data_IF_925826114037
#
_entry.id   IF_925826114037
#
_cell.length_a   1.000
_cell.length_b   1.000
_cell.length_c   1.000
_cell.angle_alpha   90.00
_cell.angle_beta   90.00
_cell.angle_gamma   90.00
#
_symmetry.space_group_name_H-M   'P 1'
#
loop_
_entity.id
_entity.type
_entity.pdbx_description
1 polymer ?
#
# COMPACT_ATOMS: atom_id res chain seq x y z
N UNK A 1 -39.74 -70.92 -24.99
CA UNK A 1 -39.07 -70.35 -24.37
C UNK A 1 -38.05 -69.34 -25.36
N UNK A 2 -38.89 -67.94 -25.21
CA UNK A 2 -38.62 -67.10 -26.43
C UNK A 2 -37.16 -66.89 -26.14
N UNK A 3 -36.00 -66.47 -26.98
CA UNK A 3 -34.69 -66.08 -26.92
C UNK A 3 -34.63 -64.80 -27.17
N UNK A 4 -34.10 -64.14 -25.96
CA UNK A 4 -34.42 -62.38 -26.23
C UNK A 4 -32.74 -62.32 -26.86
N UNK A 5 -32.74 -61.42 -27.87
CA UNK A 5 -31.51 -61.12 -28.45
C UNK A 5 -31.34 -59.82 -27.42
N UNK A 6 -29.93 -59.82 -27.34
CA UNK A 6 -29.56 -59.07 -26.20
C UNK A 6 -28.82 -57.74 -27.45
N UNK A 7 -29.38 -56.49 -27.73
CA UNK A 7 -29.18 -55.24 -28.80
C UNK A 7 -28.35 -54.66 -27.91
N UNK A 8 -27.12 -54.92 -28.36
CA UNK A 8 -25.61 -54.05 -27.86
C UNK A 8 -25.75 -52.57 -28.25
N UNK A 9 -25.27 -52.34 -27.43
CA UNK A 9 -25.23 -50.96 -27.23
C UNK A 9 -24.24 -50.26 -27.97
N UNK A 10 -24.12 -48.93 -28.98
CA UNK A 10 -23.00 -48.94 -29.39
C UNK A 10 -21.92 -48.14 -28.63
N UNK A 11 -20.78 -48.95 -28.68
CA UNK A 11 -19.41 -48.27 -27.90
C UNK A 11 -19.26 -46.83 -28.67
N UNK A 12 -19.28 -45.70 -27.87
CA UNK A 12 -18.41 -44.11 -28.38
C UNK A 12 -17.51 -43.90 -28.37
N UNK A 13 -17.18 -44.23 -29.76
CA UNK A 13 -15.53 -44.13 -30.63
C UNK A 13 -15.09 -42.89 -29.36
N UNK A 14 -14.28 -42.99 -28.37
CA UNK A 14 -13.29 -42.27 -27.83
C UNK A 14 -12.43 -41.39 -29.09
N UNK A 15 -12.60 -40.28 -29.35
CA UNK A 15 -11.76 -40.25 -30.70
C UNK A 15 -10.51 -39.54 -29.92
N UNK A 16 -9.49 -40.41 -30.31
CA UNK A 16 -8.29 -40.13 -29.46
C UNK A 16 -7.39 -38.12 -30.33
N UNK A 17 -7.09 -37.99 -29.41
CA UNK A 17 -6.17 -36.51 -29.88
C UNK A 17 -5.24 -36.50 -30.55
N UNK A 18 -5.23 -35.84 -31.45
CA UNK A 18 -3.73 -36.47 -32.50
C UNK A 18 -1.90 -35.83 -32.09
N UNK A 19 -1.29 -36.48 -31.95
CA UNK A 19 -0.38 -35.78 -31.71
C UNK A 19 0.33 -34.14 -32.36
N UNK A 20 -0.65 -34.13 -33.33
CA UNK A 20 0.04 -32.78 -34.09
C UNK A 20 -0.96 -31.85 -33.41
N UNK A 21 -2.20 -31.91 -32.85
CA UNK A 21 -3.10 -31.36 -32.48
C UNK A 21 -2.31 -30.70 -31.06
N UNK A 22 -1.40 -31.80 -30.14
CA UNK A 22 -1.35 -31.44 -28.96
C UNK A 22 0.83 -30.65 -29.37
N UNK A 23 0.70 -30.74 -30.72
CA UNK A 23 2.23 -29.52 -30.83
C UNK A 23 1.92 -28.31 -31.27
N UNK A 24 0.59 -28.15 -31.66
CA UNK A 24 0.20 -26.92 -32.55
C UNK A 24 -0.05 -25.98 -30.93
N UNK A 25 -1.03 -26.87 -29.50
CA UNK A 25 -1.38 -26.16 -28.62
C UNK A 25 -0.16 -25.77 -27.81
N UNK A 26 1.07 -26.86 -27.48
CA UNK A 26 2.25 -26.28 -26.81
C UNK A 26 3.03 -24.86 -27.57
N UNK A 27 3.10 -25.47 -28.96
CA UNK A 27 3.19 -23.83 -29.77
C UNK A 27 2.50 -22.88 -29.40
N UNK A 28 1.35 -22.81 -29.41
CA UNK A 28 0.27 -21.61 -29.32
C UNK A 28 0.39 -20.99 -28.09
N UNK A 29 0.66 -22.15 -27.26
CA UNK A 29 0.62 -21.75 -25.60
C UNK A 29 2.50 -21.22 -25.30
N UNK A 30 3.18 -21.46 -25.79
CA UNK A 30 4.55 -20.85 -25.96
C UNK A 30 5.00 -19.28 -26.59
N UNK A 31 3.66 -19.28 -27.28
CA UNK A 31 3.87 -17.77 -28.05
C UNK A 31 3.07 -16.74 -27.02
N UNK A 32 2.43 -16.88 -26.82
CA UNK A 32 1.70 -16.77 -25.58
C UNK A 32 2.27 -16.20 -24.44
N UNK A 33 2.71 -17.66 -23.87
CA UNK A 33 3.61 -17.18 -22.58
C UNK A 33 5.22 -15.74 -22.60
N UNK A 34 5.76 -16.10 -23.93
CA UNK A 34 6.49 -14.95 -24.09
C UNK A 34 6.11 -13.58 -24.46
N UNK A 35 4.78 -13.31 -24.70
CA UNK A 35 4.78 -12.35 -24.83
C UNK A 35 3.80 -12.00 -23.85
N UNK A 36 3.18 -12.23 -23.31
CA UNK A 36 2.58 -12.04 -21.62
C UNK A 36 3.33 -11.43 -20.37
N UNK A 37 4.31 -12.48 -20.18
CA UNK A 37 5.20 -12.28 -19.24
C UNK A 37 6.01 -11.04 -19.18
N UNK A 38 6.20 -10.48 -19.88
CA UNK A 38 7.23 -9.03 -19.86
C UNK A 38 6.05 -8.17 -19.51
N UNK A 39 4.97 -8.43 -19.92
CA UNK A 39 3.65 -7.29 -19.62
C UNK A 39 3.31 -7.63 -18.06
N UNK A 40 3.45 -8.82 -17.60
CA UNK A 40 2.65 -9.34 -16.19
C UNK A 40 3.79 -8.55 -15.10
N UNK A 41 4.73 -8.95 -15.71
CA UNK A 41 6.10 -7.97 -14.52
C UNK A 41 5.94 -6.26 -14.12
N UNK A 42 5.61 -5.91 -15.34
CA UNK A 42 5.39 -3.81 -15.29
C UNK A 42 3.65 -4.32 -14.66
N UNK A 43 2.77 -4.98 -14.85
CA UNK A 43 1.80 -4.43 -13.90
C UNK A 43 1.69 -4.30 -12.19
N UNK A 44 2.45 -5.26 -12.14
CA UNK A 44 2.64 -5.24 -10.48
C UNK A 44 3.68 -3.86 -9.74
N UNK A 45 4.51 -3.47 -10.42
CA UNK A 45 5.19 -2.25 -10.14
C UNK A 45 4.21 -1.13 -10.58
N UNK A 46 3.48 -0.57 -11.84
CA UNK A 46 2.45 0.34 -12.13
C UNK A 46 1.56 0.40 -10.82
N UNK A 47 1.05 -0.90 -10.39
CA UNK A 47 -0.05 -0.89 -9.43
C UNK A 47 0.49 -0.69 -8.10
N UNK A 48 1.55 -1.02 -7.60
CA UNK A 48 2.52 -0.39 -5.81
C UNK A 48 2.40 1.10 -6.35
N UNK A 49 2.87 1.33 -7.08
CA UNK A 49 3.43 2.77 -7.66
C UNK A 49 1.91 3.41 -7.38
N UNK A 50 0.79 3.00 -7.89
CA UNK A 50 -0.38 3.60 -8.09
C UNK A 50 -1.10 3.65 -6.58
N UNK A 51 -0.69 2.72 -6.10
CA UNK A 51 -1.54 2.82 -4.45
C UNK A 51 -1.25 3.93 -3.68
N UNK A 52 0.86 3.52 -3.88
CA UNK A 52 1.64 4.80 -2.54
C UNK A 52 0.99 6.55 -3.22
N UNK A 53 0.73 6.45 -4.90
CA UNK A 53 0.27 8.01 -4.97
C UNK A 53 -1.46 7.88 -4.23
N UNK A 54 -2.15 7.04 -4.48
CA UNK A 54 -3.65 6.92 -3.34
C UNK A 54 -3.05 7.51 -1.78
N UNK A 55 -2.44 6.44 -1.37
CA UNK A 55 -1.83 6.73 -0.31
C UNK A 55 -1.27 7.60 0.19
N UNK A 56 -0.36 8.83 -0.90
CA UNK A 56 0.11 10.07 -0.07
C UNK A 56 -0.85 10.66 -0.19
N UNK A 57 -2.18 10.71 -1.18
CA UNK A 57 -2.88 12.00 -1.23
C UNK A 57 -4.16 11.74 0.05
N UNK A 58 -4.16 10.35 0.53
CA UNK A 58 -5.17 10.19 1.52
C UNK A 58 -4.27 10.66 3.20
N UNK A 59 -3.04 10.83 3.06
CA UNK A 59 -1.98 11.28 4.55
C UNK A 59 -1.96 12.49 3.87
N UNK A 60 -2.39 12.85 3.21
CA UNK A 60 -2.11 15.01 2.75
C UNK A 60 -3.34 15.02 3.47
N UNK A 61 -4.58 14.56 3.09
CA UNK A 61 -5.93 15.22 3.09
C UNK A 61 -6.44 14.85 4.86
N UNK A 62 -5.56 13.91 5.56
CA UNK A 62 -6.18 13.34 6.76
C UNK A 62 -5.28 14.21 7.49
N UNK A 63 -3.49 14.65 7.40
CA UNK A 63 -2.91 15.37 7.94
C UNK A 63 -3.37 16.72 8.35
N UNK A 64 -4.65 16.92 7.35
CA UNK A 64 -5.25 18.55 7.01
C UNK A 64 -5.82 18.70 8.12
N UNK A 65 -6.64 17.62 7.91
CA UNK A 65 -7.75 17.49 9.08
C UNK A 65 -7.38 17.42 10.69
N UNK A 66 -6.50 16.96 10.97
CA UNK A 66 -5.57 16.51 12.31
C UNK A 66 -5.25 17.96 12.47
N UNK A 67 -4.46 19.02 11.63
CA UNK A 67 -3.81 20.06 11.90
C UNK A 67 -4.80 21.24 12.07
N UNK A 68 -6.37 21.11 11.39
CA UNK A 68 -7.44 21.74 11.59
C UNK A 68 -8.02 22.02 12.98
N UNK A 69 -8.05 20.34 13.31
CA UNK A 69 -8.73 20.16 14.99
C UNK A 69 -7.39 20.49 16.04
N UNK A 70 -6.24 20.80 15.77
CA UNK A 70 -5.44 21.01 16.45
C UNK A 70 -5.29 22.31 17.04
N UNK A 71 -5.57 23.67 15.47
CA UNK A 71 -5.65 24.82 15.48
C UNK A 71 -7.16 25.17 16.38
N UNK A 72 -8.11 24.53 15.95
CA UNK A 72 -9.33 24.73 16.83
C UNK A 72 -9.47 24.42 18.25
N UNK A 73 -8.48 23.25 18.58
CA UNK A 73 -8.05 23.16 20.24
C UNK A 73 -6.70 23.96 20.81
N UNK A 74 -6.44 24.93 19.81
CA UNK A 74 -5.06 25.67 20.37
C UNK A 74 -4.07 24.89 20.76
N UNK A 75 -3.75 23.91 20.44
CA UNK A 75 -2.33 22.93 20.33
C UNK A 75 -1.71 23.01 19.04
N UNK A 76 -1.75 24.16 17.97
CA UNK A 76 -1.30 23.46 16.66
C UNK A 76 0.38 24.13 17.44
N UNK A 77 0.81 24.85 18.64
CA UNK A 77 1.79 25.18 18.46
C UNK A 77 2.80 24.54 19.42
N UNK A 78 2.40 23.42 20.10
CA UNK A 78 2.71 22.81 21.27
C UNK A 78 3.74 21.78 20.65
N UNK A 79 4.31 21.57 21.48
CA UNK A 79 5.75 20.10 20.86
C UNK A 79 4.95 18.88 20.98
N UNK A 80 3.95 18.25 21.48
CA UNK A 80 3.46 17.45 21.58
C UNK A 80 1.96 17.71 22.26
N UNK A 81 1.06 17.41 21.44
CA UNK A 81 -0.71 16.80 22.05
C UNK A 81 -1.56 16.17 21.42
N UNK A 82 -2.69 15.87 21.94
CA UNK A 82 -3.43 14.96 21.18
C UNK A 82 -4.56 15.63 20.97
N UNK A 83 -4.97 14.84 19.83
CA UNK A 83 -6.64 15.78 19.34
C UNK A 83 -6.95 14.21 18.82
N UNK A 84 -8.46 14.70 19.15
CA UNK A 84 -9.72 13.39 18.52
C UNK A 84 -10.74 13.50 17.36
N UNK A 85 -10.07 12.86 16.44
CA UNK A 85 -10.47 12.46 14.75
C UNK A 85 -12.01 12.16 14.78
N UNK A 86 -12.81 12.24 13.53
CA UNK A 86 -14.42 12.11 13.34
C UNK A 86 -14.51 10.59 13.58
N UNK A 87 -13.12 9.76 13.84
CA UNK A 87 -13.36 8.47 13.89
C UNK A 87 -13.67 8.23 15.13
N UNK A 88 -13.13 8.87 15.97
CA UNK A 88 -13.35 8.84 17.79
C UNK A 88 -11.81 8.61 18.22
N UNK A 89 -10.57 8.41 17.13
CA UNK A 89 -9.67 8.19 17.59
C UNK A 89 -8.79 9.21 18.15
N UNK A 90 -7.50 8.44 18.84
CA UNK A 90 -7.20 10.27 19.31
C UNK A 90 -5.66 10.02 18.62
N UNK A 91 -5.41 11.11 17.74
CA UNK A 91 -4.12 11.10 17.07
C UNK A 91 -3.25 11.81 17.96
N UNK A 92 -2.16 11.25 18.56
CA UNK A 92 -0.60 12.46 19.21
C UNK A 92 -0.62 12.91 18.11
N UNK A 93 -0.08 14.45 18.02
CA UNK A 93 0.25 15.82 17.43
C UNK A 93 1.33 15.99 18.03
N UNK A 94 2.22 16.48 16.88
CA UNK A 94 3.78 17.27 16.98
C UNK A 94 3.38 18.54 16.50
N UNK A 95 3.59 19.39 17.11
CA UNK A 95 3.30 21.40 16.17
C UNK A 95 1.78 20.93 15.56
N UNK A 96 0.74 20.27 15.89
CA UNK A 96 -0.62 20.24 15.08
C UNK A 96 -0.56 19.29 14.21
N UNK A 97 0.48 18.50 13.91
CA UNK A 97 0.74 17.81 12.58
C UNK A 97 0.88 16.51 13.47
N UNK A 98 0.33 15.14 12.59
CA UNK A 98 0.61 13.79 13.57
C UNK A 98 1.66 13.34 13.45
N UNK A 99 2.11 12.67 14.48
CA UNK A 99 3.79 12.48 15.17
C UNK A 99 3.84 11.58 13.73
N UNK A 100 5.01 10.98 13.73
CA UNK A 100 5.61 10.00 12.85
C UNK A 100 5.70 8.71 13.70
N UNK A 101 4.21 8.15 13.74
CA UNK A 101 4.10 6.76 14.56
C UNK A 101 3.16 6.23 14.20
N UNK A 102 2.91 4.79 13.65
CA UNK A 102 2.05 3.51 13.11
C UNK A 102 0.53 4.22 13.55
N UNK A 103 0.60 4.20 15.38
CA UNK A 103 -0.66 4.93 15.63
C UNK A 103 -1.26 6.05 15.68
N UNK A 104 -0.13 6.95 15.40
CA UNK A 104 -1.31 7.89 14.53
C UNK A 104 -1.45 8.22 13.40
N UNK A 105 -0.94 7.56 12.77
CA UNK A 105 -1.18 7.33 11.03
C UNK A 105 -2.55 6.62 11.13
N UNK A 106 -2.50 5.34 12.02
CA UNK A 106 -3.66 4.32 12.03
C UNK A 106 -5.31 5.24 12.25
N UNK A 107 -5.43 6.33 12.92
CA UNK A 107 -6.02 6.70 13.85
C UNK A 107 -7.05 8.13 12.71
N UNK A 108 -6.06 8.09 11.73
CA UNK A 108 -6.92 9.05 10.89
C UNK A 108 -6.83 8.24 9.42
N UNK A 109 -6.56 7.44 8.84
CA UNK A 109 -6.30 6.62 7.93
C UNK A 109 -7.10 5.34 7.85
N UNK A 110 -7.64 4.61 7.22
CA UNK A 110 -8.34 3.60 7.11
C UNK A 110 -7.76 2.49 6.19
N UNK A 111 -6.13 2.07 6.99
CA UNK A 111 -5.62 1.65 6.17
C UNK A 111 -4.38 0.81 7.45
N UNK A 112 -4.29 -0.59 7.75
CA UNK A 112 -3.30 -1.36 8.48
C UNK A 112 -2.51 -0.88 8.13
N UNK A 113 -0.77 -0.86 9.16
CA UNK A 113 0.34 -1.01 8.66
C UNK A 113 1.30 -2.13 9.70
N UNK A 114 1.87 -2.88 9.16
CA UNK A 114 2.74 -3.77 9.85
C UNK A 114 4.54 -3.31 9.46
N UNK A 115 5.44 -3.90 10.11
CA UNK A 115 6.53 -4.13 9.76
C UNK A 115 7.38 -5.35 8.82
N UNK A 116 6.29 -6.43 8.66
CA UNK A 116 6.83 -7.64 8.52
C UNK A 116 5.77 -8.57 7.18
N UNK A 117 5.31 -7.22 6.35
CA UNK A 117 4.48 -7.79 5.37
C UNK A 117 3.20 -8.13 5.37
N UNK A 118 2.48 -8.29 6.81
CA UNK A 118 1.56 -9.04 7.76
C UNK A 118 0.16 -8.10 7.32
N UNK A 119 0.08 -6.78 7.05
CA UNK A 119 -0.68 -5.60 6.85
C UNK A 119 -1.19 -5.26 5.23
N UNK A 120 -1.86 -4.37 5.39
CA UNK A 120 -1.87 -3.21 3.52
C UNK A 120 -0.63 -2.75 3.18
N UNK A 121 0.25 -2.28 4.09
CA UNK A 121 1.35 -1.58 4.01
C UNK A 121 2.80 -2.00 5.19
N UNK A 122 3.12 -1.54 4.77
CA UNK A 122 4.67 -1.44 5.80
C UNK A 122 5.08 -0.44 5.88
N UNK A 123 5.21 -0.56 7.36
CA UNK A 123 5.75 1.20 8.04
C UNK A 123 7.01 0.63 8.98
N UNK A 124 7.85 1.80 8.99
CA UNK A 124 9.18 2.17 9.78
C UNK A 124 9.17 3.20 10.42
N UNK A 125 8.98 3.22 11.95
CA UNK A 125 9.46 4.09 12.63
C UNK A 125 11.24 4.90 12.39
N UNK A 126 11.66 6.00 12.27
CA UNK A 126 13.22 6.45 12.40
C UNK A 126 12.84 7.56 13.74
N UNK A 127 12.52 6.60 14.98
CA UNK A 127 12.47 7.91 16.08
C UNK A 127 13.52 9.08 15.92
N UNK A 128 14.94 8.68 15.80
CA UNK A 128 16.35 9.86 15.76
C UNK A 128 16.10 11.01 14.82
N UNK A 129 15.21 10.52 13.50
CA UNK A 129 15.38 11.32 12.65
C UNK A 129 13.17 11.89 12.38
N UNK A 130 12.79 11.35 13.35
CA UNK A 130 11.50 12.03 13.29
C UNK A 130 10.39 11.62 12.10
N UNK A 131 10.93 10.11 11.90
CA UNK A 131 10.45 10.62 10.21
C UNK A 131 10.11 8.74 10.22
N UNK A 132 9.00 8.49 9.03
CA UNK A 132 8.00 7.59 8.92
C UNK A 132 8.27 7.01 7.91
N UNK A 133 8.77 5.90 7.52
CA UNK A 133 8.95 4.98 6.08
C UNK A 133 7.96 4.30 6.00
N UNK A 134 6.50 4.47 4.65
CA UNK A 134 5.83 3.42 4.40
C UNK A 134 6.13 3.07 3.28
N UNK A 135 6.05 1.67 2.83
CA UNK A 135 6.20 1.11 1.33
C UNK A 135 5.12 -0.24 1.06
N UNK A 136 5.01 -0.56 0.07
CA UNK A 136 4.11 -1.69 -0.38
C UNK A 136 4.22 -3.07 0.20
N UNK A 137 3.91 -4.08 0.58
CA UNK A 137 4.24 -6.17 0.66
C UNK A 137 5.19 -6.23 0.06
N UNK A 138 6.60 -6.65 0.05
CA UNK A 138 7.48 -7.27 -0.61
C UNK A 138 8.40 -6.15 -1.06
N UNK A 139 8.85 -5.05 -0.79
CA UNK A 139 9.54 -4.32 -0.77
C UNK A 139 10.06 -4.01 0.71
N UNK A 140 11.51 -3.61 0.42
CA UNK A 140 12.29 -2.85 1.97
C UNK A 140 12.09 -1.20 1.71
N UNK A 141 12.53 -0.95 3.18
CA UNK A 141 12.58 0.42 3.69
C UNK A 141 13.68 1.51 2.75
N UNK A 142 14.41 0.69 2.04
CA UNK A 142 15.66 1.01 1.18
C UNK A 142 15.13 1.50 0.06
N UNK A 143 14.71 1.03 -0.77
CA UNK A 143 13.71 0.45 -1.91
C UNK A 143 13.00 2.26 -2.40
N UNK A 144 13.04 2.25 -3.73
CA UNK A 144 13.06 3.34 -4.22
C UNK A 144 11.21 3.34 -4.94
N UNK A 145 10.42 3.02 -3.96
CA UNK A 145 8.99 2.51 -3.93
C UNK A 145 8.34 2.64 -2.40
N UNK A 146 8.49 3.88 -2.15
CA UNK A 146 8.25 4.45 -0.73
C UNK A 146 7.35 5.90 -0.31
N UNK A 147 7.02 6.06 0.88
CA UNK A 147 6.62 6.95 1.47
C UNK A 147 7.31 7.50 2.15
N UNK A 148 8.52 9.05 2.73
CA UNK A 148 8.94 9.53 3.83
C UNK A 148 8.04 10.68 4.48
N UNK A 149 7.75 10.30 5.20
CA UNK A 149 7.23 11.13 6.22
C UNK A 149 7.88 11.78 6.94
N UNK A 150 8.65 13.10 7.73
CA UNK A 150 9.43 13.53 8.40
C UNK A 150 8.45 14.51 9.58
N UNK A 151 8.27 14.66 10.78
CA UNK A 151 7.03 15.24 11.69
C UNK A 151 7.36 16.74 11.11
N UNK A 152 6.27 17.51 12.13
CA UNK A 152 6.75 19.15 12.16
C UNK A 152 7.91 19.72 13.21
N UNK A 153 8.47 20.48 12.52
CA UNK A 153 9.74 20.85 13.66
C UNK A 153 9.08 22.30 14.19
N UNK A 154 9.90 22.65 15.13
CA UNK A 154 10.12 24.21 15.45
C UNK A 154 11.73 24.56 14.83
N UNK A 155 10.84 24.96 13.69
CA UNK A 155 12.32 26.14 13.20
C UNK A 155 13.37 27.23 14.12
N UNK A 156 12.91 27.53 15.26
CA UNK A 156 13.67 28.30 16.44
C UNK A 156 14.30 26.99 17.53
N UNK A 157 14.04 26.31 17.75
CA UNK A 157 14.64 24.86 18.29
C UNK A 157 14.40 25.60 19.81
N UNK A 158 12.97 25.86 20.29
CA UNK A 158 12.49 26.01 21.38
C UNK A 158 12.68 26.65 21.69
N UNK A 159 13.29 28.26 20.60
CA UNK A 159 13.85 29.91 21.49
C UNK A 159 11.96 30.55 21.23
N UNK A 160 11.55 31.22 22.37
CA UNK A 160 10.50 31.70 21.63
C UNK A 160 10.81 33.22 20.88
N UNK A 161 9.35 33.02 19.82
CA UNK A 161 8.23 32.43 19.58
C UNK A 161 8.30 30.94 18.89
N UNK A 162 7.34 30.36 19.13
CA UNK A 162 7.66 28.89 18.67
C UNK A 162 7.26 29.18 16.86
N UNK A 163 8.11 28.73 15.56
CA UNK A 163 7.78 29.09 14.57
C UNK A 163 7.89 27.51 13.96
N UNK A 164 6.32 27.32 13.88
CA UNK A 164 6.25 26.12 12.98
C UNK A 164 6.54 25.57 11.78
N UNK A 165 7.32 24.46 11.54
CA UNK A 165 8.12 24.07 10.18
C UNK A 165 6.91 23.06 9.84
N UNK A 166 6.67 23.08 8.76
CA UNK A 166 5.66 22.10 8.35
C UNK A 166 5.83 20.50 8.20
N UNK A 167 5.16 19.70 8.04
CA UNK A 167 6.27 18.39 7.88
C UNK A 167 6.20 18.27 6.55
N UNK A 168 7.29 17.54 6.41
CA UNK A 168 7.95 17.13 4.35
C UNK A 168 7.17 15.67 4.24
N UNK A 169 6.52 15.55 2.93
CA UNK A 169 6.30 14.08 2.49
C UNK A 169 7.03 14.09 1.25
N UNK A 170 7.97 12.94 0.95
CA UNK A 170 8.83 12.31 0.21
C UNK A 170 8.04 11.31 -0.31
N UNK A 171 7.70 11.12 -1.63
CA UNK A 171 7.49 10.04 -2.29
C UNK A 171 8.68 9.67 -3.55
N UNK A 172 8.97 8.18 -3.69
CA UNK A 172 9.60 7.81 -4.18
C UNK A 172 8.99 6.89 -5.27
N UNK A 173 8.95 6.57 -6.42
CA UNK A 173 8.30 5.90 -7.40
C UNK A 173 8.73 4.92 -8.58
N UNK A 174 10.27 5.12 -8.27
CA UNK A 174 10.73 4.96 -9.28
C UNK A 174 11.41 3.51 -8.90
N UNK A 175 11.11 2.40 -9.62
CA UNK A 175 11.30 0.99 -9.46
C UNK A 175 10.63 0.47 -7.98
N UNK A 176 9.37 0.97 -8.05
CA UNK A 176 8.44 -0.27 -8.55
C UNK A 176 7.88 -0.70 -9.42
#
# INVERSE_FOLDING_TARGET
>A
MKTQSLKSLPMNKQAGFTLVELIIVIVILGILAVTAAPRFLNLQGDANASTLEGLQGSIRSGMNIVNGKSIIASDHKKATATVTVDTGDAVNTVYGYPAATQAAFEAFLDVSFAADDSADFNIVEIAADKKVIIFPNSYVQTDLCRIEYTEASDANAGTPPVSVETPTIDTYLTGC
#
